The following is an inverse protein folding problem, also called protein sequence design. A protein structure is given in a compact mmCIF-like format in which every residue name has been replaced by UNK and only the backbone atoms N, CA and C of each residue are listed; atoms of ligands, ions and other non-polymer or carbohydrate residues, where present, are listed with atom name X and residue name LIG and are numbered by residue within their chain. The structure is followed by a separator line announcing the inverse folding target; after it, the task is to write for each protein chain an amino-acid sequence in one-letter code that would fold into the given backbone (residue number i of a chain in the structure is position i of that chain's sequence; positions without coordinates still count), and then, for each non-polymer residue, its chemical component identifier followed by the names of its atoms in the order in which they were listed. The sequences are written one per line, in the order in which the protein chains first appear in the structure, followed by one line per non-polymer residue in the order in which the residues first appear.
data_IF_818370253409
#
_entry.id   IF_818370253409
#
_cell.length_a   1.000
_cell.length_b   1.000
_cell.length_c   1.000
_cell.angle_alpha   90.00
_cell.angle_beta   90.00
_cell.angle_gamma   90.00
#
_symmetry.space_group_name_H-M   'P 1'
#
loop_
_entity.id
_entity.type
_entity.pdbx_description
1 polymer ?
#
# COMPACT_ATOMS: atom_id res chain seq x y z
N UNK A 1 23.97 -39.82 11.44
CA UNK A 1 24.90 -38.49 12.26
C UNK A 1 25.81 -38.50 12.97
N UNK A 2 26.19 -39.96 13.77
CA UNK A 2 27.18 -39.73 14.70
C UNK A 2 28.18 -41.04 14.01
N UNK A 3 28.65 -40.97 12.59
CA UNK A 3 29.71 -41.86 11.89
C UNK A 3 30.88 -40.78 11.71
N UNK A 4 31.51 -41.50 12.29
CA UNK A 4 33.24 -40.56 11.35
C UNK A 4 33.65 -40.82 10.17
N UNK A 5 33.23 -39.72 9.45
CA UNK A 5 33.45 -40.49 8.21
C UNK A 5 35.07 -40.20 7.77
N UNK A 6 35.77 -39.98 8.46
CA UNK A 6 37.88 -40.35 8.22
C UNK A 6 37.95 -40.07 7.16
N UNK A 7 37.62 -39.06 7.15
CA UNK A 7 38.13 -38.21 5.82
C UNK A 7 39.35 -37.90 5.41
N UNK A 8 40.36 -38.31 4.08
CA UNK A 8 41.66 -38.20 4.39
C UNK A 8 42.01 -37.10 3.11
N UNK A 9 43.31 -36.39 2.92
CA UNK A 9 43.45 -35.26 1.79
C UNK A 9 43.65 -35.98 0.93
N UNK A 10 43.21 -35.45 -0.80
CA UNK A 10 43.36 -36.01 -1.78
C UNK A 10 43.83 -34.40 -3.02
N UNK A 11 43.92 -34.65 -3.76
CA UNK A 11 44.29 -33.98 -4.85
C UNK A 11 42.96 -33.80 -5.50
N UNK A 12 42.93 -32.36 -6.30
CA UNK A 12 41.57 -31.77 -7.25
C UNK A 12 41.52 -32.89 -8.51
N UNK A 13 42.62 -33.05 -8.61
CA UNK A 13 42.33 -33.79 -9.57
C UNK A 13 41.83 -35.21 -9.66
N UNK A 14 41.89 -35.85 -8.00
CA UNK A 14 41.28 -37.02 -8.06
C UNK A 14 40.39 -36.81 -7.12
N UNK A 15 39.58 -35.74 -6.98
CA UNK A 15 38.28 -35.49 -6.23
C UNK A 15 37.38 -35.18 -7.70
N UNK A 16 37.96 -34.89 -8.24
CA UNK A 16 36.83 -34.16 -9.42
C UNK A 16 36.99 -35.45 -10.56
N UNK A 17 37.94 -36.13 -10.76
CA UNK A 17 37.91 -37.70 -11.49
C UNK A 17 36.91 -38.75 -10.84
N UNK A 18 36.67 -38.29 -9.46
CA UNK A 18 36.13 -39.66 -8.48
C UNK A 18 34.80 -39.02 -8.92
N UNK A 19 34.54 -37.63 -8.80
CA UNK A 19 32.62 -37.62 -9.14
C UNK A 19 32.54 -37.76 -10.98
N UNK A 20 33.61 -37.36 -11.38
CA UNK A 20 33.26 -37.62 -13.24
C UNK A 20 32.80 -39.06 -13.26
N UNK A 21 33.66 -39.98 -13.00
CA UNK A 21 33.75 -41.43 -13.25
C UNK A 21 32.47 -42.15 -12.58
N UNK A 22 31.88 -41.37 -11.42
CA UNK A 22 30.42 -41.43 -11.23
C UNK A 22 28.99 -41.08 -11.96
N UNK A 23 28.97 -39.96 -12.14
CA UNK A 23 28.31 -39.21 -13.37
C UNK A 23 27.99 -39.64 -14.97
N UNK A 24 29.35 -40.44 -15.27
CA UNK A 24 29.59 -40.87 -16.48
C UNK A 24 29.07 -42.58 -16.25
N UNK A 25 29.02 -43.24 -15.06
CA UNK A 25 28.43 -44.68 -14.42
C UNK A 25 26.78 -44.21 -14.64
N UNK A 26 26.51 -43.47 -13.93
CA UNK A 26 24.84 -43.32 -14.40
C UNK A 26 24.56 -43.19 -15.68
N UNK A 27 25.55 -41.95 -16.29
CA UNK A 27 24.79 -41.36 -17.56
C UNK A 27 24.92 -42.76 -18.79
N UNK A 28 25.79 -43.92 -18.89
CA UNK A 28 26.19 -45.20 -19.37
C UNK A 28 24.44 -45.96 -19.23
N UNK A 29 24.50 -45.68 -18.07
CA UNK A 29 23.35 -47.25 -17.61
C UNK A 29 21.85 -46.01 -17.63
N UNK A 30 22.37 -44.66 -18.48
CA UNK A 30 20.87 -44.43 -18.52
C UNK A 30 19.99 -43.85 -17.41
N UNK A 31 20.93 -43.63 -16.50
CA UNK A 31 20.40 -43.61 -15.18
C UNK A 31 20.77 -42.04 -14.08
N UNK A 32 20.63 -41.19 -15.36
CA UNK A 32 21.25 -39.71 -15.29
C UNK A 32 20.31 -38.66 -14.28
N UNK A 33 19.30 -39.12 -14.22
CA UNK A 33 17.64 -38.59 -13.53
C UNK A 33 18.27 -38.55 -11.75
N UNK A 34 19.06 -39.52 -11.37
CA UNK A 34 19.09 -40.13 -10.40
C UNK A 34 20.30 -39.57 -9.61
N UNK A 35 20.94 -38.56 -10.39
CA UNK A 35 21.70 -37.67 -9.63
C UNK A 35 21.37 -36.05 -9.75
N UNK A 36 20.97 -35.34 -8.54
CA UNK A 36 20.93 -34.59 -8.02
C UNK A 36 21.90 -33.32 -7.41
N UNK A 37 21.59 -31.97 -7.79
CA UNK A 37 22.57 -30.30 -7.58
C UNK A 37 21.52 -29.67 -6.48
N UNK A 38 22.37 -30.31 -5.05
CA UNK A 38 21.82 -29.32 -3.98
C UNK A 38 22.70 -27.83 -4.00
N UNK A 39 22.16 -26.88 -4.03
CA UNK A 39 22.95 -25.69 -3.62
C UNK A 39 22.60 -24.82 -2.16
N UNK A 40 23.05 -24.34 -1.73
CA UNK A 40 22.67 -22.89 -0.27
C UNK A 40 22.77 -21.97 -1.37
N UNK A 41 23.77 -20.79 -0.42
CA UNK A 41 24.21 -19.70 -1.20
C UNK A 41 24.95 -19.61 -2.19
N UNK A 42 24.58 -19.12 -3.47
CA UNK A 42 25.32 -18.63 -4.85
C UNK A 42 25.10 -17.40 -5.32
N UNK A 43 26.42 -16.77 -5.51
CA UNK A 43 26.94 -15.59 -6.34
C UNK A 43 26.27 -14.67 -7.85
N UNK A 44 25.55 -14.87 -8.24
CA UNK A 44 25.00 -14.45 -9.32
C UNK A 44 25.15 -15.60 -10.50
N UNK A 45 24.83 -15.18 -11.61
CA UNK A 45 24.61 -15.81 -12.67
C UNK A 45 25.67 -16.82 -13.48
N UNK A 46 26.71 -16.79 -12.73
CA UNK A 46 27.97 -17.34 -12.97
C UNK A 46 28.01 -18.76 -11.77
N UNK A 47 27.87 -18.36 -10.89
CA UNK A 47 27.86 -19.76 -9.72
C UNK A 47 26.65 -20.66 -9.98
N UNK A 48 25.47 -20.14 -9.43
CA UNK A 48 24.30 -20.69 -9.18
C UNK A 48 23.35 -20.80 -10.59
N UNK A 49 23.76 -19.67 -11.19
CA UNK A 49 23.05 -19.56 -12.71
C UNK A 49 23.39 -20.70 -13.29
N UNK A 50 24.62 -21.30 -13.58
CA UNK A 50 24.72 -22.33 -14.41
C UNK A 50 24.53 -23.74 -13.71
N UNK A 51 24.42 -23.82 -12.75
CA UNK A 51 24.30 -25.14 -12.08
C UNK A 51 22.72 -25.78 -12.94
N UNK A 52 21.72 -24.86 -13.17
CA UNK A 52 20.66 -25.45 -14.14
C UNK A 52 20.54 -26.06 -15.47
N UNK A 53 21.69 -24.98 -16.02
CA UNK A 53 22.60 -25.14 -17.34
C UNK A 53 23.18 -26.59 -17.48
N UNK A 54 23.80 -26.83 -16.69
CA UNK A 54 24.73 -27.82 -16.26
C UNK A 54 24.31 -29.48 -16.09
N UNK A 55 22.79 -29.61 -15.06
CA UNK A 55 21.88 -30.14 -15.15
C UNK A 55 21.36 -30.79 -16.02
N UNK A 56 20.96 -29.84 -17.01
CA UNK A 56 20.19 -30.09 -18.65
C UNK A 56 21.01 -31.01 -19.30
N UNK A 57 22.48 -30.24 -19.19
CA UNK A 57 23.39 -30.87 -20.13
C UNK A 57 23.79 -32.12 -19.83
N UNK A 58 23.52 -32.42 -18.74
CA UNK A 58 24.39 -33.81 -17.88
C UNK A 58 22.76 -34.94 -18.10
N UNK A 59 21.95 -34.39 -18.13
CA UNK A 59 20.35 -34.63 -18.65
C UNK A 59 19.84 -35.10 -17.41
N UNK A 60 19.91 -34.65 -16.04
CA UNK A 60 19.11 -34.82 -14.78
C UNK A 60 18.11 -33.93 -14.49
N UNK A 61 16.63 -33.97 -14.19
CA UNK A 61 15.81 -33.18 -14.10
C UNK A 61 16.30 -32.30 -12.51
N UNK A 62 17.01 -32.85 -11.92
CA UNK A 62 17.99 -32.70 -10.42
C UNK A 62 18.63 -31.66 -10.51
N UNK A 63 18.39 -30.81 -11.46
CA UNK A 63 20.05 -29.82 -11.52
C UNK A 63 19.41 -28.62 -11.20
N UNK A 64 18.38 -28.05 -10.18
CA UNK A 64 18.07 -27.21 -9.21
C UNK A 64 17.72 -26.80 -8.41
N UNK A 65 18.27 -27.68 -7.23
CA UNK A 65 17.40 -27.52 -6.20
C UNK A 65 18.42 -27.36 -5.62
N UNK A 66 17.09 -25.99 -5.05
CA UNK A 66 18.50 -24.99 -4.70
C UNK A 66 16.87 -24.31 -3.15
N UNK A 67 17.96 -23.81 -1.89
CA UNK A 67 16.76 -23.03 -1.35
C UNK A 67 15.70 -22.36 -1.17
N UNK A 68 15.53 -21.70 -2.57
CA UNK A 68 14.41 -20.61 -2.43
C UNK A 68 13.21 -21.01 -1.84
N UNK A 69 13.05 -22.27 -2.30
CA UNK A 69 11.80 -23.03 -1.34
C UNK A 69 11.67 -22.22 0.09
N UNK A 70 12.61 -22.54 0.82
CA UNK A 70 12.66 -22.70 2.40
C UNK A 70 13.07 -21.31 2.84
N UNK A 71 13.39 -20.46 2.06
CA UNK A 71 13.88 -18.47 2.06
C UNK A 71 12.77 -17.94 2.16
N UNK A 72 12.28 -17.44 0.42
CA UNK A 72 11.22 -16.61 0.28
C UNK A 72 10.01 -16.63 -1.09
N UNK A 73 9.94 -18.08 -1.51
CA UNK A 73 9.36 -18.32 -3.19
C UNK A 73 8.12 -17.79 -2.56
N UNK A 74 7.47 -17.75 -1.32
CA UNK A 74 6.06 -17.82 -1.28
C UNK A 74 5.99 -16.32 -1.04
N UNK A 75 6.32 -15.46 -0.61
CA UNK A 75 6.10 -13.69 -0.91
C UNK A 75 6.61 -13.52 -2.37
N UNK A 76 6.89 -14.30 -3.28
CA UNK A 76 7.65 -13.72 -4.37
C UNK A 76 6.00 -13.99 -5.12
N UNK A 77 5.68 -15.19 -4.44
CA UNK A 77 4.62 -16.28 -5.48
C UNK A 77 3.14 -15.72 -5.04
N UNK A 78 3.15 -15.12 -3.89
CA UNK A 78 2.04 -14.17 -3.60
C UNK A 78 1.78 -12.26 -4.52
N UNK A 79 3.09 -11.86 -4.74
CA UNK A 79 3.52 -11.06 -5.84
C UNK A 79 2.44 -11.23 -6.88
N UNK A 80 3.44 -12.47 -7.66
CA UNK A 80 3.10 -13.33 -8.73
C UNK A 80 1.78 -13.15 -8.96
N UNK A 81 1.15 -13.77 -8.21
CA UNK A 81 -0.47 -13.71 -7.85
C UNK A 81 -1.16 -12.48 -8.19
N UNK A 82 -0.80 -11.40 -7.48
CA UNK A 82 -0.98 -10.01 -7.64
C UNK A 82 -1.01 -9.15 -8.53
N UNK A 83 0.18 -9.18 -8.78
CA UNK A 83 0.58 -8.11 -10.04
C UNK A 83 1.65 -8.55 -11.17
N UNK A 84 1.55 -10.64 -11.12
CA UNK A 84 2.61 -10.82 -12.21
C UNK A 84 3.81 -10.93 -12.43
N UNK A 85 4.36 -10.63 -11.08
CA UNK A 85 5.72 -10.18 -10.93
C UNK A 85 6.36 -11.53 -9.97
N UNK A 86 7.26 -12.21 -10.03
CA UNK A 86 8.06 -13.12 -9.48
C UNK A 86 8.77 -12.37 -8.86
N UNK A 87 9.22 -11.32 -8.41
CA UNK A 87 10.42 -10.80 -7.96
C UNK A 87 10.47 -10.25 -6.45
N UNK A 88 11.62 -9.73 -5.78
CA UNK A 88 11.27 -8.90 -4.65
C UNK A 88 11.00 -7.35 -5.18
N UNK A 89 10.86 -6.63 -4.16
CA UNK A 89 9.90 -5.35 -3.99
C UNK A 89 11.17 -4.79 -3.88
N UNK A 90 11.73 -2.98 -4.55
CA UNK A 90 12.35 -2.55 -4.22
C UNK A 90 11.55 -1.48 -3.02
N UNK A 91 11.52 -0.43 -2.11
CA UNK A 91 10.90 0.45 -2.00
C UNK A 91 11.72 1.85 -1.73
N UNK A 92 10.77 2.64 -1.59
CA UNK A 92 11.45 4.29 -1.41
C UNK A 92 11.24 4.89 -0.10
N UNK A 93 11.51 3.81 1.24
CA UNK A 93 11.18 4.44 2.01
C UNK A 93 11.73 5.86 2.94
N UNK A 94 12.41 6.56 2.10
CA UNK A 94 13.18 7.60 2.80
C UNK A 94 12.18 9.29 2.22
N UNK A 95 11.11 8.50 1.11
CA UNK A 95 10.23 9.39 0.81
C UNK A 95 8.82 8.86 1.60
N UNK A 96 8.54 8.18 2.14
CA UNK A 96 7.26 7.04 2.87
C UNK A 96 6.79 7.93 4.25
N UNK A 97 5.69 7.94 4.55
CA UNK A 97 4.64 8.90 5.18
C UNK A 97 4.13 7.64 6.30
N UNK A 98 3.95 6.74 5.32
CA UNK A 98 3.51 5.15 6.03
C UNK A 98 4.19 4.12 6.10
N UNK A 99 4.91 3.56 6.95
CA UNK A 99 5.49 1.74 6.86
C UNK A 99 5.11 1.07 7.69
N UNK A 100 3.85 0.53 7.78
CA UNK A 100 3.36 -0.88 7.61
C UNK A 100 4.11 -2.25 7.75
N UNK A 101 4.86 -3.23 8.89
CA UNK A 101 5.55 -4.24 8.49
C UNK A 101 4.62 -5.10 9.49
N UNK A 102 4.91 -6.17 8.17
CA UNK A 102 4.06 -7.87 8.58
C UNK A 102 5.63 -8.95 8.87
N UNK A 103 5.82 -8.99 10.10
CA UNK A 103 7.01 -10.10 10.48
C UNK A 103 8.23 -10.25 9.41
N UNK A 104 8.41 -8.95 9.44
CA UNK A 104 10.16 -8.45 9.18
C UNK A 104 10.83 -7.37 9.87
N UNK A 105 12.14 -8.24 10.38
CA UNK A 105 12.85 -7.27 11.08
C UNK A 105 13.67 -6.51 10.22
N UNK A 106 12.69 -4.98 9.96
CA UNK A 106 13.72 -4.63 9.31
C UNK A 106 15.17 -3.80 9.52
N UNK A 107 15.49 -3.86 11.13
CA UNK A 107 16.18 -3.08 11.78
C UNK A 107 17.26 -4.09 12.06
N UNK A 108 17.08 -5.49 11.72
CA UNK A 108 17.98 -6.56 12.29
C UNK A 108 18.02 -7.63 11.29
N UNK A 109 17.22 -7.90 10.01
CA UNK A 109 17.37 -8.87 9.26
C UNK A 109 16.58 -8.81 7.79
N UNK A 110 15.88 -7.34 7.59
CA UNK A 110 15.73 -7.38 6.20
C UNK A 110 16.50 -6.86 5.70
N UNK A 111 15.96 -7.39 4.51
CA UNK A 111 17.25 -7.03 3.26
C UNK A 111 16.42 -5.87 2.19
N UNK A 112 17.68 -4.89 1.71
CA UNK A 112 18.99 -4.52 2.24
C UNK A 112 19.19 -3.85 3.51
N UNK A 113 19.74 -4.82 4.72
CA UNK A 113 19.75 -3.97 6.04
C UNK A 113 20.90 -3.24 6.34
N UNK A 114 21.83 -2.62 5.58
CA UNK A 114 22.18 -1.48 5.79
C UNK A 114 21.89 -0.52 5.22
N UNK A 115 20.76 -0.40 3.96
CA UNK A 115 20.05 0.60 3.52
C UNK A 115 19.08 1.04 4.45
N UNK A 116 18.47 -0.02 5.12
CA UNK A 116 17.56 0.19 5.48
C UNK A 116 17.45 0.74 6.86
N UNK A 117 19.19 0.51 7.89
CA UNK A 117 19.46 1.17 8.75
C UNK A 117 19.63 2.78 8.40
N UNK A 118 19.97 3.35 7.26
CA UNK A 118 20.49 4.37 6.69
C UNK A 118 18.69 5.12 6.36
N UNK A 119 18.73 4.47 5.49
CA UNK A 119 16.21 4.90 4.92
C UNK A 119 15.91 5.20 6.67
N UNK A 120 15.66 4.59 7.48
CA UNK A 120 15.50 4.74 9.30
C UNK A 120 15.82 5.99 9.60
N UNK A 121 16.96 6.49 9.54
CA UNK A 121 17.66 8.47 9.79
C UNK A 121 16.90 9.00 9.32
N UNK A 122 16.40 8.74 7.62
CA UNK A 122 15.65 10.23 7.09
C UNK A 122 14.17 9.80 7.27
N UNK A 123 13.72 8.57 7.53
CA UNK A 123 12.46 8.17 8.09
C UNK A 123 11.83 9.10 9.22
N UNK A 124 12.59 8.97 10.29
CA UNK A 124 12.60 9.51 11.58
C UNK A 124 12.82 10.80 11.50
N UNK A 125 14.11 11.68 10.86
CA UNK A 125 14.00 12.89 10.60
C UNK A 125 13.62 13.37 9.48
N UNK A 126 12.66 13.50 8.86
CA UNK A 126 11.97 14.43 7.57
C UNK A 126 10.71 15.18 8.55
N UNK A 127 10.48 15.72 7.52
CA UNK A 127 8.83 16.32 7.62
C UNK A 127 7.90 15.83 6.70
N UNK A 128 7.00 15.39 7.05
CA UNK A 128 6.15 14.48 7.84
C UNK A 128 6.86 13.42 8.32
N UNK A 129 7.58 13.32 9.88
CA UNK A 129 8.10 11.36 10.15
C UNK A 129 7.20 10.70 10.21
N UNK A 130 8.03 9.83 9.45
CA UNK A 130 7.61 8.49 8.92
C UNK A 130 7.04 7.83 10.26
N UNK A 131 5.33 7.85 9.75
CA UNK A 131 4.95 6.77 11.02
C UNK A 131 5.36 5.29 10.54
N UNK A 132 5.67 4.28 11.77
CA UNK A 132 5.90 2.86 11.88
C UNK A 132 4.83 2.18 12.61
N UNK A 133 4.23 1.21 11.81
CA UNK A 133 3.79 0.11 13.04
C UNK A 133 4.24 -1.18 12.19
N UNK A 134 4.07 -2.13 13.44
CA UNK A 134 4.92 -3.21 13.24
C UNK A 134 3.55 -4.31 13.79
N UNK A 135 3.22 -5.31 12.70
CA UNK A 135 3.02 -6.64 12.78
C UNK A 135 3.92 -7.80 13.68
N UNK A 136 3.62 -8.18 14.54
CA UNK A 136 4.74 -9.24 15.02
C UNK A 136 3.79 -10.47 15.74
N UNK A 137 4.22 -11.38 16.04
CA UNK A 137 3.48 -12.30 16.97
C UNK A 137 5.18 -12.03 18.12
N UNK A 138 5.99 -11.08 18.34
CA UNK A 138 6.74 -11.11 19.39
C UNK A 138 7.43 -10.02 18.82
N UNK A 139 7.98 -9.25 20.25
CA UNK A 139 8.27 -7.48 20.40
C UNK A 139 9.89 -8.19 19.96
N UNK A 140 10.62 -7.74 18.48
CA UNK A 140 11.67 -7.66 17.78
C UNK A 140 12.19 -6.25 18.18
N UNK A 141 13.69 -6.06 17.31
CA UNK A 141 14.46 -4.67 17.60
C UNK A 141 13.56 -3.62 16.76
N UNK A 142 12.76 -4.03 15.06
CA UNK A 142 12.22 -3.27 15.07
C UNK A 142 10.93 -2.99 15.65
N UNK A 143 9.71 -3.84 15.99
CA UNK A 143 9.00 -3.32 16.67
C UNK A 143 9.15 -2.30 18.12
N UNK A 144 10.40 -2.62 18.78
CA UNK A 144 10.71 -1.78 19.48
C UNK A 144 10.98 -0.68 19.38
N UNK A 145 11.24 -0.34 18.62
CA UNK A 145 11.67 1.77 17.96
C UNK A 145 10.19 1.65 17.05
N UNK A 146 9.33 1.34 16.88
CA UNK A 146 8.07 1.15 16.27
C UNK A 146 7.29 2.41 16.47
N UNK A 147 6.11 2.88 16.09
CA UNK A 147 5.00 3.50 16.70
C UNK A 147 4.11 3.06 17.41
N UNK A 148 3.84 1.97 16.39
CA UNK A 148 2.74 0.94 16.91
C UNK A 148 3.60 -0.38 17.17
N UNK A 149 2.95 -1.26 18.02
CA UNK A 149 3.22 -2.84 17.23
C UNK A 149 1.76 -3.60 17.45
N UNK A 150 1.57 -4.05 17.23
CA UNK A 150 -0.05 -5.07 16.92
C UNK A 150 0.92 -6.60 17.28
N UNK A 151 0.70 -6.54 18.25
CA UNK A 151 0.99 -8.51 18.26
C UNK A 151 -0.32 -9.53 17.83
N UNK A 152 0.28 -9.94 17.06
CA UNK A 152 -0.82 -10.51 16.02
C UNK A 152 -0.81 -12.11 16.27
N UNK A 153 -1.74 -12.97 16.34
CA UNK A 153 -1.69 -14.53 16.77
C UNK A 153 -1.00 -14.84 15.05
N UNK A 154 -0.08 -16.43 15.52
CA UNK A 154 0.48 -16.50 14.16
C UNK A 154 -0.14 -17.26 13.05
N UNK A 155 0.19 -16.69 12.21
CA UNK A 155 -0.55 -16.86 10.66
C UNK A 155 -2.21 -16.08 10.43
N UNK A 156 -2.58 -15.13 11.14
CA UNK A 156 -3.75 -14.57 10.82
C UNK A 156 -3.78 -13.28 10.56
N UNK A 157 -2.42 -12.73 9.85
CA UNK A 157 -2.02 -11.84 8.67
C UNK A 157 -3.00 -11.44 7.84
N UNK A 158 -3.73 -12.46 7.44
CA UNK A 158 -4.56 -12.36 6.12
C UNK A 158 -5.71 -11.42 6.67
N UNK A 159 -6.70 -12.18 7.97
CA UNK A 159 -7.25 -11.99 8.60
C UNK A 159 -7.18 -10.10 8.92
N UNK A 160 -6.54 -9.98 9.95
CA UNK A 160 -5.86 -8.53 9.99
C UNK A 160 -6.01 -7.59 8.43
N UNK A 161 -5.04 -8.17 7.45
CA UNK A 161 -5.30 -7.58 6.44
C UNK A 161 -6.57 -6.83 5.84
N UNK A 162 -7.48 -8.29 5.61
CA UNK A 162 -8.73 -8.19 5.00
C UNK A 162 -9.65 -6.58 5.56
N UNK A 163 -9.16 -6.97 7.11
CA UNK A 163 -9.86 -6.13 8.06
C UNK A 163 -9.94 -4.83 7.76
N UNK A 164 -8.52 -4.71 7.32
CA UNK A 164 -7.97 -2.91 6.97
C UNK A 164 -8.46 -3.00 5.59
N UNK A 165 -8.52 -3.72 4.71
CA UNK A 165 -9.26 -3.65 3.37
C UNK A 165 -10.22 -3.40 3.71
N UNK A 166 -11.01 -3.87 4.28
CA UNK A 166 -12.86 -3.06 4.69
C UNK A 166 -12.62 -1.98 4.70
N UNK A 167 -12.20 -1.89 5.87
CA UNK A 167 -12.39 -0.24 6.73
C UNK A 167 -12.04 0.87 5.54
N UNK A 168 -10.84 0.51 4.92
CA UNK A 168 -10.29 1.70 3.39
C UNK A 168 -11.20 1.55 2.72
N UNK A 169 -12.00 0.84 2.04
CA UNK A 169 -12.96 0.80 1.47
C UNK A 169 -14.36 1.51 1.70
N UNK A 170 -14.90 1.00 2.85
CA UNK A 170 -16.30 1.71 3.78
C UNK A 170 -15.70 2.78 3.99
N UNK A 171 -14.97 3.30 4.04
CA UNK A 171 -14.58 4.76 4.56
C UNK A 171 -14.32 5.75 3.14
N UNK A 172 -14.00 5.33 2.11
CA UNK A 172 -13.99 5.87 1.25
C UNK A 172 -12.24 6.47 0.81
N UNK A 173 -11.72 5.69 1.43
CA UNK A 173 -9.75 5.99 1.68
C UNK A 173 -9.06 5.06 0.92
N UNK A 174 -9.14 4.68 -0.14
CA UNK A 174 -8.56 4.57 -1.50
C UNK A 174 -8.20 5.27 -2.32
N UNK A 175 -6.88 4.86 -3.35
CA UNK A 175 -6.61 6.01 -4.20
C UNK A 175 -6.94 5.82 -5.62
N UNK A 176 -8.23 6.42 -5.94
CA UNK A 176 -8.43 6.75 -7.26
C UNK A 176 -7.67 6.71 -8.19
N UNK A 177 -7.24 7.24 -8.19
CA UNK A 177 -6.49 7.55 -9.37
C UNK A 177 -5.92 6.42 -9.72
N UNK A 178 -5.25 5.43 -8.79
CA UNK A 178 -4.64 4.02 -9.03
C UNK A 178 -5.64 3.12 -9.25
N UNK A 179 -6.51 2.55 -8.22
CA UNK A 179 -7.05 1.79 -7.96
C UNK A 179 -9.01 1.98 -9.51
N UNK A 180 -9.32 3.10 -9.08
CA UNK A 180 -10.47 3.71 -10.26
C UNK A 180 -11.82 4.04 -8.91
N UNK A 181 -12.86 4.32 -9.77
CA UNK A 181 -13.89 4.51 -8.39
C UNK A 181 -15.41 4.35 -8.89
N UNK A 182 -16.38 4.05 -8.60
CA UNK A 182 -17.69 4.09 -8.59
C UNK A 182 -17.61 5.97 -10.00
N UNK A 183 -18.68 5.12 -10.66
CA UNK A 183 -19.25 6.02 -11.93
C UNK A 183 -19.87 7.20 -11.96
N UNK A 184 -20.75 6.71 -10.71
CA UNK A 184 -20.97 8.20 -10.23
C UNK A 184 -20.77 8.82 -9.05
N UNK A 185 -19.60 8.57 -8.18
CA UNK A 185 -19.06 8.88 -7.51
C UNK A 185 -19.30 8.61 -5.99
N UNK A 186 -20.64 7.97 -6.16
CA UNK A 186 -21.25 7.36 -4.49
C UNK A 186 -20.28 5.89 -3.90
N UNK A 187 -19.66 6.04 -2.92
CA UNK A 187 -19.53 4.97 -2.02
C UNK A 187 -20.47 4.02 -1.98
N UNK A 188 -20.57 2.71 -2.22
CA UNK A 188 -21.01 1.68 -2.26
C UNK A 188 -20.91 0.75 -1.72
N UNK A 189 -19.54 0.60 -1.07
CA UNK A 189 -18.70 -0.49 0.05
C UNK A 189 -19.89 0.14 0.91
N UNK A 190 -20.47 -1.34 1.40
CA UNK A 190 -21.35 -1.30 3.07
C UNK A 190 -21.22 -2.39 3.63
N UNK A 191 -20.70 -2.71 4.51
CA UNK A 191 -20.61 -3.83 5.32
C UNK A 191 -21.93 -5.31 5.36
N UNK A 192 -21.28 -6.03 4.63
CA UNK A 192 -22.42 -7.41 4.40
C UNK A 192 -23.15 -7.38 3.50
N UNK A 193 -22.83 -5.48 2.22
CA UNK A 193 -23.91 -5.65 1.47
C UNK A 193 -23.19 -5.93 0.41
N UNK A 194 -23.71 -6.83 -0.73
CA UNK A 194 -23.34 -7.39 -2.66
C UNK A 194 -23.61 -5.91 -2.85
N UNK A 195 -22.57 -5.91 -3.91
CA UNK A 195 -22.58 -4.80 -5.07
C UNK A 195 -22.85 -5.13 -6.62
N UNK A 196 -24.23 -4.92 -7.16
CA UNK A 196 -24.21 -5.29 -8.63
C UNK A 196 -23.23 -4.91 -9.50
N UNK A 197 -22.68 -5.77 -10.21
CA UNK A 197 -21.52 -5.10 -11.44
C UNK A 197 -21.93 -4.29 -12.47
N UNK A 198 -23.33 -3.69 -12.64
CA UNK A 198 -23.72 -2.59 -13.53
C UNK A 198 -24.50 -2.10 -12.57
N UNK A 199 -24.83 -0.59 -13.74
CA UNK A 199 -25.53 0.55 -12.89
C UNK A 199 -26.91 0.24 -13.37
N UNK A 200 -27.75 0.43 -12.62
CA UNK A 200 -29.09 0.29 -12.42
C UNK A 200 -29.93 1.61 -12.49
N UNK A 201 -31.24 1.33 -13.20
CA UNK A 201 -32.07 2.80 -12.92
C UNK A 201 -32.91 3.14 -11.48
N UNK A 202 -32.39 1.92 -10.58
CA UNK A 202 -32.76 2.29 -9.16
C UNK A 202 -31.09 3.26 -8.94
N UNK A 203 -30.12 3.31 -9.13
CA UNK A 203 -29.11 3.83 -9.21
C UNK A 203 -29.14 5.23 -9.89
N UNK A 204 -29.37 5.52 -10.98
CA UNK A 204 -30.05 6.61 -11.50
C UNK A 204 -30.79 7.69 -10.52
N UNK A 205 -32.19 6.85 -10.56
CA UNK A 205 -32.79 7.64 -9.31
C UNK A 205 -32.11 8.22 -7.85
N UNK A 206 -31.21 7.35 -7.47
CA UNK A 206 -30.52 7.70 -6.22
C UNK A 206 -29.59 8.66 -6.37
N UNK A 207 -29.17 8.80 -7.68
CA UNK A 207 -28.27 10.00 -7.78
C UNK A 207 -28.79 11.26 -8.27
N UNK A 208 -29.76 11.17 -8.99
CA UNK A 208 -30.64 12.56 -8.54
C UNK A 208 -31.06 13.04 -7.53
N UNK A 209 -31.26 11.93 -6.78
CA UNK A 209 -31.75 12.53 -5.04
C UNK A 209 -30.78 13.04 -4.40
N UNK A 210 -29.63 12.38 -4.57
CA UNK A 210 -28.41 12.72 -4.04
C UNK A 210 -28.05 13.92 -4.47
N UNK A 211 -27.98 14.73 -5.46
CA UNK A 211 -27.66 15.75 -6.20
C UNK A 211 -28.59 16.89 -5.41
N UNK A 212 -30.01 16.38 -5.80
CA UNK A 212 -31.20 17.24 -5.16
C UNK A 212 -30.63 18.00 -3.81
N UNK A 213 -30.73 16.81 -3.01
CA UNK A 213 -30.19 16.80 -1.63
C UNK A 213 -28.75 17.77 -0.96
N UNK A 214 -27.94 17.13 -1.89
CA UNK A 214 -26.55 17.65 -1.79
C UNK A 214 -26.84 19.44 -2.82
N UNK A 215 -27.35 19.97 -3.80
CA UNK A 215 -27.88 21.21 -3.70
C UNK A 215 -28.42 21.76 -2.51
N UNK A 216 -29.96 21.41 -2.20
CA UNK A 216 -30.66 21.69 -1.17
C UNK A 216 -30.02 22.32 0.28
N UNK A 217 -28.65 21.22 0.51
CA UNK A 217 -27.95 21.41 1.78
C UNK A 217 -26.68 22.67 1.48
N UNK A 218 -26.73 22.96 0.15
CA UNK A 218 -25.26 23.99 -0.43
C UNK A 218 -26.32 25.17 -0.32
N UNK A 219 -27.65 25.12 -0.83
CA UNK A 219 -28.51 26.18 -0.84
C UNK A 219 -29.13 26.75 0.62
N UNK A 220 -28.97 25.58 1.53
CA UNK A 220 -28.88 26.37 3.22
C UNK A 220 -28.03 26.43 3.56
N UNK A 221 -26.88 26.49 3.23
CA UNK A 221 -25.77 26.55 4.00
C UNK A 221 -25.18 28.25 3.20
N UNK A 222 -25.57 28.39 2.10
CA UNK A 222 -25.23 29.46 1.54
C UNK A 222 -26.18 30.67 2.00
N UNK A 223 -27.52 30.25 2.43
CA UNK A 223 -28.22 31.20 3.04
C UNK A 223 -28.04 31.63 4.56
N UNK A 224 -27.33 30.66 5.10
CA UNK A 224 -26.45 30.40 6.48
C UNK A 224 -25.28 31.68 6.59
N UNK A 225 -24.82 31.60 5.76
CA UNK A 225 -23.27 32.13 5.32
C UNK A 225 -23.91 33.90 5.11
N UNK A 226 -25.02 33.95 4.13
CA UNK A 226 -25.22 35.20 3.77
C UNK A 226 -25.81 36.01 5.09
N UNK A 227 -26.47 35.14 5.39
CA UNK A 227 -27.33 36.13 6.79
C UNK A 227 -26.23 36.00 7.88
N UNK A 228 -25.18 35.07 8.11
CA UNK A 228 -24.00 35.51 9.85
C UNK A 228 -23.41 36.53 8.81
N UNK A 229 -23.11 36.88 7.35
CA UNK A 229 -22.30 37.71 6.68
C UNK A 229 -23.21 39.15 6.83
N UNK A 230 -24.25 39.35 6.54
CA UNK A 230 -24.78 40.17 6.93
C UNK A 230 -25.21 41.03 8.31
N UNK A 231 -25.43 40.51 9.13
CA UNK A 231 -25.01 39.89 10.75
C UNK A 231 -23.54 40.95 11.16
N UNK A 232 -22.76 40.22 10.62
CA UNK A 232 -21.39 41.09 10.69
C UNK A 232 -21.37 42.09 10.00
N UNK A 233 -21.74 42.25 9.05
CA UNK A 233 -21.97 44.00 8.39
C UNK A 233 -22.33 44.94 9.20
N UNK A 234 -24.15 44.69 9.62
CA UNK A 234 -25.08 45.30 10.68
C UNK A 234 -24.22 46.08 11.72
N UNK A 235 -23.34 44.66 12.48
CA UNK A 235 -22.30 44.87 13.35
C UNK A 235 -21.63 45.56 13.45
N UNK A 236 -20.78 45.82 12.38
CA UNK A 236 -19.90 47.13 11.89
C UNK A 236 -20.54 48.12 11.87
N UNK A 237 -21.16 48.53 11.17
CA UNK A 237 -21.88 49.62 10.90
C UNK A 237 -22.44 50.50 12.01
N UNK A 238 -23.13 49.57 12.89
CA UNK A 238 -23.33 50.23 14.32
C UNK A 238 -22.69 50.64 15.16
N UNK A 239 -21.58 50.04 15.10
CA UNK A 239 -20.21 50.49 15.61
C UNK A 239 -19.58 51.97 15.38
N UNK A 240 -19.93 51.82 14.05
CA UNK A 240 -19.63 52.96 13.31
C UNK A 240 -20.09 53.95 13.74
N UNK A 241 -21.17 54.16 13.32
CA UNK A 241 -22.36 54.85 13.57
C UNK A 241 -21.78 55.80 15.31
N UNK A 242 -21.80 54.67 16.04
CA UNK A 242 -21.77 54.44 17.63
C UNK A 242 -20.70 55.42 17.99
N UNK A 243 -19.89 55.43 17.17
CA UNK A 243 -18.59 56.20 17.00
C UNK A 243 -18.80 57.85 16.43
N UNK A 244 -19.33 57.57 15.32
CA UNK A 244 -19.48 59.02 15.04
C UNK A 244 -20.69 60.23 15.84
N UNK A 245 -21.52 59.19 16.54
CA UNK A 245 -22.32 60.54 17.13
C UNK A 245 -22.04 60.87 18.77
N UNK A 246 -20.67 60.20 19.14
CA UNK A 246 -20.16 60.20 20.68
C UNK A 246 -19.39 61.41 20.63
N UNK A 247 -19.50 62.43 21.16
CA UNK A 247 -18.36 63.78 21.74
C UNK A 247 -17.43 63.06 23.08
N UNK A 248 -17.70 62.02 23.00
CA UNK A 248 -16.46 61.42 24.83
C UNK A 248 -15.49 60.38 23.69
N UNK A 249 -14.14 61.19 24.03
CA UNK A 249 -12.82 60.75 23.60
C UNK A 249 -12.73 59.53 24.48
N UNK A 250 -13.01 59.30 25.76
CA UNK A 250 -12.66 57.64 26.35
C UNK A 250 -13.32 56.52 25.66
N UNK A 251 -14.94 56.85 25.72
CA UNK A 251 -16.35 55.81 25.11
C UNK A 251 -15.55 55.78 23.37
N UNK A 252 -15.09 56.60 22.48
CA UNK A 252 -14.40 56.40 21.55
C UNK A 252 -13.42 55.51 21.26
N UNK A 253 -12.53 55.58 22.29
CA UNK A 253 -11.59 54.43 22.11
C UNK A 253 -11.64 53.01 22.28
N UNK A 254 -12.82 52.84 23.36
CA UNK A 254 -13.62 51.70 23.64
C UNK A 254 -14.01 50.99 22.59
N UNK A 255 -14.65 51.83 21.42
CA UNK A 255 -15.83 51.30 20.31
C UNK A 255 -14.80 51.33 19.58
N UNK A 256 -13.80 51.79 18.85
CA UNK A 256 -12.96 51.40 18.42
C UNK A 256 -12.12 49.96 18.39
N UNK A 257 -11.78 50.02 20.04
CA UNK A 257 -11.54 48.14 20.02
C UNK A 257 -12.09 47.65 19.81
N UNK A 258 -13.17 47.86 19.79
CA UNK A 258 -14.27 46.39 19.92
C UNK A 258 -14.83 46.17 18.45
N UNK A 259 -14.28 47.50 17.26
CA UNK A 259 -14.84 47.36 16.28
C UNK A 259 -13.34 46.98 15.39
N UNK A 260 -12.04 46.53 15.89
CA UNK A 260 -10.83 46.40 15.35
C UNK A 260 -11.80 44.83 14.94
N UNK A 261 -12.37 43.76 15.88
CA UNK A 261 -12.24 42.08 15.67
C UNK A 261 -13.52 41.90 14.90
N UNK A 262 -14.26 42.98 14.36
CA UNK A 262 -15.81 42.20 13.86
C UNK A 262 -14.52 42.43 12.08
N UNK A 263 -14.10 43.85 12.15
CA UNK A 263 -13.10 44.43 10.25
C UNK A 263 -12.22 43.07 10.64
N UNK A 264 -11.66 42.92 11.24
CA UNK A 264 -10.52 41.50 11.31
C UNK A 264 -10.80 40.39 10.52
N UNK A 265 -12.37 40.27 10.77
CA UNK A 265 -13.11 38.73 10.28
C UNK A 265 -13.53 38.81 9.23
N UNK A 266 -13.77 40.17 8.79
CA UNK A 266 -14.37 40.64 7.38
C UNK A 266 -13.63 40.48 6.12
N UNK A 267 -12.33 41.17 6.78
CA UNK A 267 -10.82 41.24 5.63
C UNK A 267 -10.68 39.59 5.36
N UNK A 268 -10.60 38.92 6.76
CA UNK A 268 -10.36 37.76 6.37
C UNK A 268 -11.15 36.75 5.94
N UNK A 269 -12.38 36.89 5.74
CA UNK A 269 -13.37 36.19 5.49
C UNK A 269 -13.27 36.65 3.50
N UNK A 270 -13.14 37.64 3.02
CA UNK A 270 -13.36 38.06 1.60
C UNK A 270 -12.01 37.54 1.31
N UNK A 271 -10.83 37.50 1.78
CA UNK A 271 -9.61 36.86 1.57
C UNK A 271 -9.94 35.66 1.14
N UNK A 272 -10.36 34.54 1.93
CA UNK A 272 -10.45 33.26 1.84
C UNK A 272 -11.52 33.09 0.44
N UNK A 273 -12.52 33.97 0.64
CA UNK A 273 -13.77 33.60 -0.45
C UNK A 273 -12.82 34.08 -1.88
N UNK A 274 -11.97 34.99 -2.01
CA UNK A 274 -11.05 35.09 -3.20
C UNK A 274 -10.36 34.01 -3.42
N UNK A 275 -9.24 33.41 -2.45
CA UNK A 275 -9.09 32.43 -2.73
C UNK A 275 -9.50 31.38 -3.03
N UNK A 276 -10.40 30.94 -2.77
CA UNK A 276 -11.59 29.40 -2.43
C UNK A 276 -12.00 29.59 -4.17
N UNK A 277 -12.49 30.85 -4.95
CA UNK A 277 -12.85 31.31 -6.30
C UNK A 277 -11.66 31.12 -6.94
N UNK A 278 -10.87 31.63 -6.78
CA UNK A 278 -9.37 30.93 -7.44
C UNK A 278 -9.13 29.78 -7.69
N UNK A 279 -9.10 29.33 -6.69
CA UNK A 279 -8.70 27.72 -6.98
C UNK A 279 -9.84 27.14 -7.23
N UNK A 280 -11.26 26.84 -7.38
CA UNK A 280 -12.38 26.20 -8.17
C UNK A 280 -11.95 26.94 -9.49
N UNK A 281 -12.01 27.94 -9.59
CA UNK A 281 -11.78 28.47 -11.00
C UNK A 281 -10.20 27.52 -11.81
N UNK A 282 -9.42 27.41 -11.14
CA UNK A 282 -8.27 26.52 -11.52
C UNK A 282 -8.71 24.62 -11.65
N UNK A 283 -9.61 24.48 -11.04
CA UNK A 283 -10.30 23.07 -10.91
C UNK A 283 -11.34 22.80 -11.95
N UNK A 284 -11.99 23.74 -12.21
CA UNK A 284 -12.58 23.36 -13.72
C UNK A 284 -12.19 24.12 -14.73
N UNK A 285 -11.05 24.34 -14.91
CA UNK A 285 -10.12 24.14 -16.00
C UNK A 285 -9.32 23.60 -16.47
N UNK A 286 -9.35 21.74 -15.33
CA UNK A 286 -8.60 20.94 -15.38
C UNK A 286 -9.26 20.10 -15.77
N UNK A 287 -11.12 20.09 -15.79
CA UNK A 287 -11.59 19.01 -15.48
C UNK A 287 -12.31 19.13 -16.73
N UNK A 288 -12.03 17.57 -17.44
CA UNK A 288 -12.98 17.39 -18.52
C UNK A 288 -14.53 16.80 -18.32
N UNK A 289 -15.74 17.42 -18.35
CA UNK A 289 -16.74 16.41 -17.86
C UNK A 289 -16.84 15.18 -18.03
N UNK A 290 -16.87 14.58 -17.02
CA UNK A 290 -16.97 13.05 -17.28
C UNK A 290 -18.78 12.73 -17.54
N UNK A 291 -18.60 11.94 -18.58
CA UNK A 291 -19.76 11.28 -19.26
C UNK A 291 -20.74 10.83 -18.19
N UNK A 292 -22.16 11.31 -18.53
CA UNK A 292 -23.23 11.05 -16.63
C UNK A 292 -23.06 9.00 -17.34
N UNK A 293 -23.08 8.89 -16.48
CA UNK A 293 -23.39 7.58 -16.34
C UNK A 293 -24.33 7.03 -16.54
N UNK A 294 -24.82 5.63 -17.68
CA UNK A 294 -25.84 5.07 -18.39
C UNK A 294 -26.08 3.43 -17.28
N UNK A 295 -27.73 2.93 -17.86
CA UNK A 295 -28.14 2.59 -17.13
C UNK A 295 -27.30 1.23 -17.89
N UNK A 296 -27.18 -0.06 -17.53
CA UNK A 296 -25.97 -1.27 -17.56
C UNK A 296 -24.62 -0.85 -17.93
N UNK A 297 -24.30 0.30 -17.73
CA UNK A 297 -22.66 0.72 -17.60
C UNK A 297 -22.03 -0.11 -16.50
N UNK A 298 -20.77 -0.49 -16.73
CA UNK A 298 -19.61 -1.27 -15.30
C UNK A 298 -20.43 0.18 -14.28
N UNK A 299 -20.64 -0.84 -13.09
CA UNK A 299 -21.10 0.15 -11.45
C UNK A 299 -19.29 0.92 -10.81
N UNK A 300 -18.52 0.31 -11.24
CA UNK A 300 -17.37 0.40 -11.04
C UNK A 300 -16.05 0.26 -11.92
N UNK A 301 -15.18 1.37 -12.17
CA UNK A 301 -14.14 1.81 -13.61
C UNK A 301 -13.05 1.84 -12.66
N UNK A 302 -12.31 0.84 -13.27
CA UNK A 302 -11.09 0.26 -12.38
C UNK A 302 -10.26 0.47 -13.46
N UNK A 303 -9.41 1.14 -13.17
CA UNK A 303 -7.81 1.73 -13.80
C UNK A 303 -6.38 1.09 -13.64
N UNK A 304 -5.60 0.41 -12.67
CA UNK A 304 -4.81 -0.59 -12.81
C UNK A 304 -4.98 -1.82 -11.87
N UNK A 305 -5.82 -1.79 -11.22
CA UNK A 305 -6.78 -2.89 -10.64
C UNK A 305 -7.42 -3.85 -11.44
N UNK A 306 -7.57 -4.95 -11.06
CA UNK A 306 -8.70 -5.74 -11.52
C UNK A 306 -9.30 -6.78 -10.62
N UNK A 307 -10.76 -6.51 -10.71
CA UNK A 307 -12.03 -7.32 -9.41
C UNK A 307 -11.73 -7.27 -8.26
N UNK A 308 -12.03 -5.72 -8.44
CA UNK A 308 -12.24 -5.33 -6.95
C UNK A 308 -13.89 -5.47 -6.43
N UNK A 309 -14.57 -5.08 -7.13
CA UNK A 309 -16.31 -5.85 -6.61
C UNK A 309 -15.99 -7.50 -6.56
N UNK A 310 -15.54 -8.15 -7.53
CA UNK A 310 -15.62 -9.48 -7.08
C UNK A 310 -15.41 -9.92 -6.18
N UNK A 311 -13.52 -9.20 -5.73
CA UNK A 311 -13.14 -9.45 -4.46
C UNK A 311 -14.34 -9.28 -3.26
N UNK A 312 -14.67 -7.98 -3.22
CA UNK A 312 -15.63 -7.56 -2.24
C UNK A 312 -17.00 -8.22 -2.39
N UNK A 313 -17.41 -8.67 -2.69
CA UNK A 313 -18.73 -9.55 -2.93
C UNK A 313 -18.53 -10.97 -2.38
N UNK A 314 -17.16 -11.52 -2.63
CA UNK A 314 -16.69 -12.95 -2.63
C UNK A 314 -16.23 -12.64 -0.84
N UNK A 315 -15.88 -12.04 -0.37
CA UNK A 315 -15.15 -12.14 0.78
C UNK A 315 -15.06 -10.33 1.92
N UNK A 316 -14.61 -9.68 1.16
CA UNK A 316 -14.43 -8.32 1.88
C UNK A 316 -15.63 -7.91 2.70
N UNK A 317 -16.49 -7.61 1.98
CA UNK A 317 -18.09 -7.05 2.50
C UNK A 317 -17.82 -7.95 4.25
N UNK A 318 -17.64 -8.84 4.53
CA UNK A 318 -18.09 -9.62 5.93
C UNK A 318 -16.96 -9.33 6.74
N UNK A 319 -15.85 -9.14 6.19
CA UNK A 319 -14.36 -8.98 6.55
C UNK A 319 -14.17 -7.45 7.88
N UNK A 320 -15.37 -7.96 8.73
CA UNK A 320 -15.42 -6.56 9.36
C UNK A 320 -14.52 -6.53 10.38
N UNK A 321 -13.50 -5.41 11.06
CA UNK A 321 -12.93 -5.01 12.16
C UNK A 321 -13.02 -6.17 13.55
N UNK A 322 -14.42 -6.52 13.92
CA UNK A 322 -14.85 -6.89 14.32
C UNK A 322 -14.69 -8.67 14.64
N UNK A 323 -14.64 -9.08 12.93
CA UNK A 323 -14.58 -11.08 13.01
C UNK A 323 -13.12 -10.70 13.45
N UNK A 324 -12.13 -9.62 12.67
CA UNK A 324 -10.72 -10.03 12.33
C UNK A 324 -10.48 -10.04 14.10
N UNK A 325 -10.78 -9.01 14.85
CA UNK A 325 -10.85 -9.19 16.41
C UNK A 325 -10.71 -10.66 17.73
N UNK A 326 -11.36 -11.47 16.20
CA UNK A 326 -12.12 -12.91 17.12
C UNK A 326 -10.83 -13.92 16.51
N UNK A 327 -9.85 -13.62 15.34
CA UNK A 327 -9.43 -13.93 14.87
C UNK A 327 -7.91 -14.01 15.52
N UNK A 328 -7.28 -12.61 15.43
CA UNK A 328 -6.22 -12.17 15.25
C UNK A 328 -5.73 -11.85 16.41
N UNK A 329 -6.42 -11.90 17.57
CA UNK A 329 -6.48 -10.90 19.01
C UNK A 329 -6.15 -9.64 19.27
N UNK A 330 -6.05 -8.84 18.13
CA UNK A 330 -5.89 -7.07 17.34
C UNK A 330 -7.33 -6.83 17.96
N UNK A 331 -7.40 -5.78 18.80
CA UNK A 331 -8.95 -5.52 18.55
C UNK A 331 -9.40 -4.38 17.38
N UNK A 332 -10.44 -4.76 17.23
CA UNK A 332 -11.32 -3.68 16.57
C UNK A 332 -11.13 -2.25 16.44
N UNK A 333 -11.08 -1.33 17.20
CA UNK A 333 -10.75 -0.43 17.81
C UNK A 333 -8.66 0.03 17.07
N UNK A 334 -8.47 -0.74 17.28
CA UNK A 334 -7.05 -0.92 16.46
C UNK A 334 -7.02 -1.24 14.84
N UNK A 335 -7.36 -2.11 14.50
CA UNK A 335 -7.91 -2.53 13.28
C UNK A 335 -8.02 -1.16 12.40
N UNK A 336 -9.88 -0.57 13.31
CA UNK A 336 -10.09 0.47 12.50
C UNK A 336 -8.92 2.15 12.53
N UNK A 337 -8.15 1.94 13.74
CA UNK A 337 -7.14 3.26 13.74
C UNK A 337 -5.80 2.58 12.70
N UNK A 338 -5.14 2.19 12.69
CA UNK A 338 -4.59 1.43 11.25
C UNK A 338 -4.82 1.18 10.00
N UNK A 339 -5.83 0.72 10.02
CA UNK A 339 -6.59 0.81 8.44
C UNK A 339 -7.03 2.67 8.26
N UNK A 340 -7.18 3.60 9.27
CA UNK A 340 -7.60 4.40 8.78
C UNK A 340 -6.08 5.50 8.42
N UNK A 341 -5.10 5.27 9.71
CA UNK A 341 -3.91 6.10 9.16
C UNK A 341 -3.06 5.21 8.10
N UNK A 342 -3.15 4.20 7.34
CA UNK A 342 -2.97 4.21 6.85
C UNK A 342 -3.40 4.28 5.11
N UNK A 343 -4.39 4.06 5.25
CA UNK A 343 -5.47 4.90 4.14
C UNK A 343 -5.43 6.33 3.67
N UNK A 344 -5.20 7.01 4.73
CA UNK A 344 -4.92 8.05 4.83
C UNK A 344 -3.49 9.17 4.77
N UNK A 345 -2.75 8.53 5.43
CA UNK A 345 -1.14 8.89 5.51
C UNK A 345 -0.35 8.59 4.53
N UNK A 346 -0.56 8.85 3.11
CA UNK A 346 0.20 8.79 2.01
C UNK A 346 1.66 9.53 1.42
N UNK A 347 2.47 8.89 1.39
CA UNK A 347 2.72 7.64 0.42
C UNK A 347 2.78 6.83 1.58
N UNK A 348 2.29 5.67 1.12
CA UNK A 348 2.16 4.47 2.46
C UNK A 348 2.28 3.28 1.91
N UNK A 349 3.10 2.57 2.72
CA UNK A 349 3.66 0.98 2.34
C UNK A 349 3.69 -0.03 2.85
N UNK A 350 2.93 -0.95 2.77
CA UNK A 350 3.03 -2.54 3.47
C UNK A 350 3.92 -3.04 2.95
N UNK A 351 4.84 -3.61 3.74
CA UNK A 351 5.65 -3.86 3.67
C UNK A 351 5.95 -5.86 4.63
N UNK A 352 6.15 -6.86 3.45
CA UNK A 352 5.94 -8.08 4.03
C UNK A 352 7.06 -9.12 3.52
N UNK A 353 7.34 -10.24 4.26
CA UNK A 353 8.23 -11.00 3.70
C UNK A 353 8.28 -12.53 4.19
N UNK A 354 9.02 -13.07 4.79
CA UNK A 354 8.67 -14.83 5.50
C UNK A 354 8.03 -14.36 6.56
N UNK A 355 7.69 -13.76 7.42
CA UNK A 355 7.33 -13.70 8.58
C UNK A 355 5.48 -13.91 8.38
N UNK A 356 5.31 -13.58 7.18
CA UNK A 356 3.78 -13.34 7.20
C UNK A 356 3.61 -14.39 5.52
N UNK A 357 4.58 -14.71 5.25
CA UNK A 357 4.38 -16.13 4.11
C UNK A 357 5.17 -17.25 4.04
N UNK A 358 5.66 -17.36 5.07
CA UNK A 358 6.66 -18.42 5.64
C UNK A 358 5.48 -19.95 5.88
N UNK A 359 4.12 -20.37 5.81
CA UNK A 359 3.44 -20.90 6.45
C UNK A 359 2.01 -21.47 5.35
N UNK A 360 1.33 -22.14 5.69
CA UNK A 360 0.86 -22.86 4.25
C UNK A 360 -0.28 -21.94 3.68
N UNK A 361 -0.88 -20.62 4.79
CA UNK A 361 -1.89 -19.95 3.98
C UNK A 361 -0.96 -18.72 3.86
N UNK A 362 0.30 -18.65 3.34
CA UNK A 362 1.57 -17.22 3.31
C UNK A 362 1.05 -16.81 2.44
N UNK A 363 1.05 -17.53 1.07
CA UNK A 363 0.81 -17.06 -0.20
C UNK A 363 -0.62 -15.97 -0.01
N UNK A 364 -1.89 -16.52 0.50
CA UNK A 364 -2.88 -15.43 0.34
C UNK A 364 -3.09 -14.57 1.40
N UNK A 365 -1.73 -14.66 2.57
CA UNK A 365 -1.73 -13.68 3.39
C UNK A 365 -0.81 -12.75 2.40
N UNK A 366 0.09 -13.37 1.76
CA UNK A 366 0.70 -12.06 1.00
C UNK A 366 0.06 -11.06 0.34
N UNK A 367 -1.13 -12.31 -0.31
CA UNK A 367 -1.77 -11.21 -1.80
C UNK A 367 -2.61 -10.32 -1.26
N UNK A 368 -3.40 -10.35 0.27
CA UNK A 368 -3.62 -9.65 1.02
C UNK A 368 -3.20 -8.30 1.34
N UNK A 369 -1.76 -8.56 1.69
CA UNK A 369 -0.90 -7.69 2.31
C UNK A 369 -0.53 -6.35 1.29
N UNK A 370 -0.39 -7.22 0.21
CA UNK A 370 0.03 -6.75 -1.19
C UNK A 370 -1.03 -6.06 -1.81
N UNK A 371 -2.39 -6.06 -2.06
CA UNK A 371 -3.65 -5.56 -2.19
C UNK A 371 -3.55 -4.06 -1.59
N UNK A 372 -3.34 -4.00 -0.23
CA UNK A 372 -3.13 -2.90 0.65
C UNK A 372 -2.02 -2.10 -0.06
N UNK A 373 -1.18 -2.08 -1.09
CA UNK A 373 -0.56 -1.09 -1.41
C UNK A 373 -1.15 -0.93 -3.06
N UNK A 374 -2.16 -1.55 -3.35
CA UNK A 374 -2.96 -1.18 -4.50
C UNK A 374 -3.66 0.04 -3.76
N UNK A 375 -4.59 -0.12 -3.17
CA UNK A 375 -5.48 0.69 -2.46
C UNK A 375 -4.91 1.75 -2.09
N UNK A 376 -3.82 1.81 -1.52
CA UNK A 376 -3.54 3.42 -1.14
C UNK A 376 -2.48 3.92 -2.21
N UNK A 377 -2.37 3.06 -3.47
CA UNK A 377 -1.61 3.88 -5.00
C UNK A 377 0.06 3.39 -4.37
N UNK A 378 0.68 3.17 -3.40
CA UNK A 378 1.61 3.15 -3.83
C UNK A 378 2.80 2.21 -4.46
N UNK A 379 2.25 1.41 -5.51
CA UNK A 379 2.74 0.76 -6.63
C UNK A 379 3.41 2.12 -7.76
N UNK A 380 4.67 2.21 -7.79
CA UNK A 380 5.37 3.20 -8.69
C UNK A 380 5.17 4.44 -8.40
N UNK A 381 5.05 4.87 -7.60
CA UNK A 381 4.54 5.97 -6.46
C UNK A 381 5.93 6.54 -5.99
N UNK A 382 5.98 8.26 -5.82
CA UNK A 382 7.30 8.47 -4.52
C UNK A 382 7.03 7.80 -3.75
N UNK A 383 8.05 7.81 -2.51
CA UNK A 383 7.24 7.16 -1.53
C UNK A 383 6.88 5.75 -1.05
N UNK A 384 6.38 4.92 -2.13
CA UNK A 384 5.88 3.93 -2.18
C UNK A 384 7.10 2.44 -2.92
N UNK A 385 6.56 2.28 -3.72
CA UNK A 385 7.29 0.58 -3.82
C UNK A 385 7.31 -0.05 -5.42
N UNK A 386 8.57 0.09 -5.98
CA UNK A 386 8.67 -0.73 -7.50
C UNK A 386 9.51 -2.35 -7.47
N UNK A 387 9.86 -2.44 -8.78
CA UNK A 387 10.87 -3.89 -8.47
C UNK A 387 11.81 -3.16 -9.04
N UNK A 388 13.06 -4.76 -8.43
CA UNK A 388 14.30 -4.67 -9.36
C UNK A 388 13.74 -4.83 -10.98
N UNK A 389 14.40 -3.62 -11.78
CA UNK A 389 14.20 -3.60 -13.51
C UNK A 389 15.82 -4.56 -13.98
N UNK A 390 15.42 -4.93 -14.57
CA UNK A 390 17.22 -5.66 -15.30
C UNK A 390 17.97 -4.13 -15.48
N UNK A 391 19.15 -4.80 -15.55
CA UNK A 391 20.06 -3.59 -15.84
C UNK A 391 19.98 -3.44 -16.69
N UNK A 392 20.07 -2.06 -17.75
CA UNK A 392 20.11 -2.05 -19.44
C UNK A 392 21.33 -2.38 -19.72
N UNK A 393 21.53 -3.68 -20.10
CA UNK A 393 22.92 -3.94 -20.84
C UNK A 393 22.72 -3.64 -22.15
N UNK A 394 24.01 -3.34 -22.74
CA UNK A 394 24.10 -3.23 -24.49
C UNK A 394 23.94 -4.65 -24.83
N UNK A 395 23.47 -4.34 -26.04
CA UNK A 395 23.42 -6.12 -26.93
C UNK A 395 25.39 -6.62 -26.32
N UNK A 396 24.95 -7.58 -26.21
CA UNK A 396 26.63 -8.11 -26.62
C UNK A 396 26.93 -8.38 -27.71
N UNK A 397 27.84 -8.31 -28.07
CA UNK A 397 29.22 -8.07 -29.78
C UNK A 397 29.34 -9.38 -30.02
N UNK A 398 28.52 -10.43 -29.17
CA UNK A 398 28.62 -12.02 -29.96
C UNK A 398 27.36 -12.42 -29.91
N UNK A 399 27.19 -13.06 -31.10
CA UNK A 399 25.95 -13.70 -31.56
C UNK A 399 25.98 -15.07 -30.87
N UNK A 400 24.91 -15.80 -30.07
CA UNK A 400 24.56 -17.14 -29.43
C UNK A 400 25.20 -17.82 -30.86
N UNK A 401 24.39 -17.79 -31.87
CA UNK A 401 24.50 -18.85 -33.10
C UNK A 401 25.96 -18.59 -33.43
N UNK A 402 26.97 -18.02 -32.99
CA UNK A 402 28.26 -18.26 -33.08
C UNK A 402 29.40 -19.06 -32.62
N UNK A 403 28.36 -19.98 -31.96
CA UNK A 403 29.19 -20.95 -30.78
C UNK A 403 28.07 -21.92 -30.94
#
# INVERSE_FOLDING_TARGET
RNEDPRFVPISWDEALKTVADRLNALRDKGESHRFGILFGRGWGATDAGLLGDFGKLYGTPNGALNHSSMCSDASKKAKLCADGNYSYSSYDYANTNYLLIFGAGFLESFRPLNNNLQAWGAMRTKAPKTKVTVVDVHMSTTAAAADRMLLTKSGTDGALTLAMAHVILTEGLWERKFVGDFIDGINRFKAGEVIDATYSKDDLEKRKQAKADAAAKQAEAEKKGLAEKAKLHADIDSLRTKIEESNDDKVIAELKKKLSEPEKKEKNAESLAAAIKTQRAALEKETKPTPEPAVGDAIFQEKWTFGLIEWWNAVLKDCTPEWAEKITTISAKDIKTVAREFGSTRPAIALFERGATAHTNGIYNGMAIHALNALVGSFFAKGGLGYQSGTPWGKLSVKPDDF
#
